data_IF_592597711082
#
_entry.id   IF_592597711082
#
_cell.length_a   1.000
_cell.length_b   1.000
_cell.length_c   1.000
_cell.angle_alpha   90.00
_cell.angle_beta   90.00
_cell.angle_gamma   90.00
#
_symmetry.space_group_name_H-M   'P 1'
#
loop_
_entity.id
_entity.type
_entity.pdbx_description
1 polymer ?
#
# COMPACT_ATOMS: atom_id res chain seq x y z
N UNK A 1 19.77 0.03 13.78
CA UNK A 1 18.33 -0.36 14.00
C UNK A 1 18.00 -1.05 12.61
N UNK A 2 17.40 -2.39 13.36
CA UNK A 2 16.57 -2.92 11.91
C UNK A 2 15.18 -2.51 11.41
N UNK A 3 15.22 -2.47 10.37
CA UNK A 3 14.42 -1.82 9.42
C UNK A 3 13.96 -2.67 8.58
N UNK A 4 12.22 -2.88 8.62
CA UNK A 4 11.33 -3.05 7.57
C UNK A 4 10.72 -2.46 6.29
N UNK A 5 10.95 -2.34 5.31
CA UNK A 5 10.57 -1.94 3.94
C UNK A 5 9.70 -2.92 3.12
N UNK A 6 8.21 -2.06 3.25
CA UNK A 6 7.33 -2.92 2.58
C UNK A 6 7.56 -1.98 1.08
N UNK A 7 7.30 -3.13 0.35
CA UNK A 7 7.45 -2.70 -1.40
C UNK A 7 5.82 -2.65 -1.95
N UNK A 8 4.60 -1.54 -2.29
CA UNK A 8 3.39 -2.35 -2.57
C UNK A 8 3.11 -0.97 -3.76
N UNK A 9 1.88 -1.58 -3.84
CA UNK A 9 1.34 -0.52 -4.76
C UNK A 9 -0.07 -0.27 -4.31
N UNK A 10 -0.79 0.49 -4.14
CA UNK A 10 -2.07 0.49 -3.52
C UNK A 10 -3.36 0.33 -4.40
N UNK A 11 -3.03 -0.09 -5.73
CA UNK A 11 -3.56 -0.40 -6.62
C UNK A 11 -3.53 -1.65 -7.21
N UNK A 12 -2.56 -2.74 -6.01
CA UNK A 12 -2.48 -4.35 -6.40
C UNK A 12 -3.12 -4.87 -5.50
N UNK A 13 -4.15 -5.77 -5.93
CA UNK A 13 -4.84 -7.03 -5.10
C UNK A 13 -4.24 -7.59 -4.27
N UNK A 14 -3.00 -8.30 -4.86
CA UNK A 14 -2.09 -9.29 -4.13
C UNK A 14 -1.69 -8.33 -2.70
N UNK A 15 -1.08 -6.66 -2.87
CA UNK A 15 -0.68 -5.61 -2.09
C UNK A 15 -2.03 -5.50 -0.89
N UNK A 16 -2.94 -5.99 -1.32
CA UNK A 16 -4.38 -5.76 -0.17
C UNK A 16 -4.53 -7.01 0.47
N UNK A 17 -4.18 -8.09 -0.35
CA UNK A 17 -4.18 -9.61 -0.07
C UNK A 17 -3.17 -9.55 1.68
N UNK A 18 -2.27 -9.13 1.53
CA UNK A 18 -1.32 -8.71 2.27
C UNK A 18 -1.26 -7.68 3.19
N UNK A 19 -2.68 -7.02 3.27
CA UNK A 19 -2.85 -5.81 4.34
C UNK A 19 -2.62 -6.69 5.98
N UNK A 20 -3.55 -7.47 6.17
CA UNK A 20 -3.23 -8.06 7.47
C UNK A 20 -2.39 -8.51 7.97
N UNK A 21 -1.24 -9.18 7.46
CA UNK A 21 0.02 -9.48 7.60
C UNK A 21 0.87 -8.34 8.14
N UNK A 22 0.81 -7.01 7.39
CA UNK A 22 1.41 -6.15 7.34
C UNK A 22 1.19 -5.30 8.58
N UNK A 23 -0.16 -5.03 8.92
CA UNK A 23 -0.51 -4.86 9.77
C UNK A 23 -0.12 -5.70 10.74
N UNK A 24 -0.46 -6.54 11.40
CA UNK A 24 0.15 -7.47 12.48
C UNK A 24 1.49 -7.65 12.57
N UNK A 25 2.30 -7.29 11.57
CA UNK A 25 4.07 -7.76 12.02
C UNK A 25 4.08 -5.67 12.45
N UNK A 26 3.95 -4.90 12.05
CA UNK A 26 3.57 -3.77 12.83
C UNK A 26 2.79 -3.59 14.12
N UNK A 27 1.87 -4.29 14.26
CA UNK A 27 1.35 -4.34 15.51
C UNK A 27 2.68 -4.96 16.83
N UNK A 28 3.00 -6.33 16.24
CA UNK A 28 3.96 -7.05 17.21
C UNK A 28 5.62 -6.24 17.21
N UNK A 29 5.96 -5.37 16.22
CA UNK A 29 7.24 -4.90 16.15
C UNK A 29 7.49 -3.48 15.61
N UNK A 30 6.66 -2.93 15.98
CA UNK A 30 6.79 -1.03 15.72
C UNK A 30 7.49 -0.95 16.58
N UNK A 31 8.09 -1.29 17.91
CA UNK A 31 8.78 -0.84 19.37
C UNK A 31 10.51 -1.01 19.15
N UNK A 32 10.38 -2.32 17.93
CA UNK A 32 11.87 -2.53 18.02
C UNK A 32 12.26 -2.44 16.67
N UNK A 33 11.56 -2.31 15.27
CA UNK A 33 11.74 -2.38 14.18
C UNK A 33 10.92 -1.30 13.56
N UNK A 34 11.95 -0.50 12.59
CA UNK A 34 11.38 0.83 11.72
C UNK A 34 10.90 0.18 10.71
N UNK A 35 9.24 0.62 10.64
CA UNK A 35 8.66 0.25 9.56
C UNK A 35 8.80 1.54 8.48
N UNK A 36 9.53 1.24 7.14
CA UNK A 36 9.28 2.26 5.87
C UNK A 36 7.90 1.77 4.59
N UNK A 37 7.20 2.48 4.42
CA UNK A 37 6.66 1.98 3.03
C UNK A 37 6.75 3.12 1.44
N UNK A 38 7.03 1.80 0.66
CA UNK A 38 7.75 2.45 -0.44
C UNK A 38 6.95 2.20 -1.35
N UNK A 39 5.93 3.12 -1.55
CA UNK A 39 4.61 3.01 -2.98
C UNK A 39 5.37 2.72 -4.21
N UNK A 40 5.31 2.33 -5.09
CA UNK A 40 6.25 1.41 -6.50
C UNK A 40 5.10 2.08 -7.74
N UNK A 41 4.03 2.70 -7.85
CA UNK A 41 3.80 2.99 -9.20
C UNK A 41 3.53 2.34 -10.21
N UNK A 42 2.49 1.28 -9.59
CA UNK A 42 2.06 0.37 -10.95
C UNK A 42 1.57 1.20 -11.97
N UNK A 43 0.91 1.97 -12.03
CA UNK A 43 -0.10 2.76 -12.48
C UNK A 43 0.71 4.44 -12.99
N UNK A 44 1.14 4.72 -13.24
CA UNK A 44 2.37 5.98 -13.38
C UNK A 44 2.56 6.14 -14.89
N UNK A 45 2.71 7.56 -15.28
CA UNK A 45 2.97 8.36 -16.52
C UNK A 45 2.11 7.60 -17.44
N UNK A 46 2.75 7.10 -18.16
CA UNK A 46 2.44 6.36 -19.97
C UNK A 46 1.41 4.81 -19.53
N UNK A 47 1.88 4.40 -18.38
CA UNK A 47 0.88 3.56 -17.89
C UNK A 47 -0.71 3.74 -16.79
N UNK A 48 -0.55 5.08 -16.89
CA UNK A 48 -1.90 5.44 -16.40
C UNK A 48 -3.07 5.27 -17.35
N UNK A 49 -4.30 4.18 -17.26
CA UNK A 49 -5.05 4.50 -18.19
C UNK A 49 -6.69 4.20 -17.62
N UNK A 50 -7.78 4.17 -18.29
CA UNK A 50 -9.06 4.18 -18.05
C UNK A 50 -9.46 2.72 -17.94
N UNK A 51 -9.91 2.40 -16.47
CA UNK A 51 -10.60 0.91 -16.49
C UNK A 51 -11.42 0.12 -17.83
N UNK A 52 -11.06 -0.68 -18.08
CA UNK A 52 -12.27 -1.10 -18.91
C UNK A 52 -12.49 -2.83 -18.83
N UNK A 53 -13.53 -3.06 -19.63
CA UNK A 53 -14.64 -4.20 -19.20
C UNK A 53 -13.20 -5.50 -19.56
N UNK A 54 -11.98 -5.58 -20.61
CA UNK A 54 -11.25 -6.68 -20.54
C UNK A 54 -10.31 -6.67 -19.29
N UNK A 55 -10.30 -5.24 -18.68
CA UNK A 55 -9.24 -5.44 -17.48
C UNK A 55 -9.88 -5.65 -16.37
N UNK A 56 -11.61 -5.36 -16.18
CA UNK A 56 -12.48 -6.13 -15.19
C UNK A 56 -12.41 -7.53 -15.25
N UNK A 57 -12.34 -8.00 -16.17
CA UNK A 57 -12.35 -9.28 -16.36
C UNK A 57 -11.05 -10.25 -15.69
N UNK A 58 -9.72 -9.46 -16.06
CA UNK A 58 -8.63 -9.89 -15.79
C UNK A 58 -8.45 -9.52 -14.24
N UNK A 59 -8.99 -8.25 -13.25
CA UNK A 59 -8.76 -8.35 -11.68
C UNK A 59 -9.65 -9.14 -11.38
N UNK A 60 -11.10 -9.41 -12.13
CA UNK A 60 -12.33 -10.34 -11.05
C UNK A 60 -11.31 -11.76 -10.57
N UNK A 61 -10.43 -12.34 -11.87
CA UNK A 61 -9.61 -13.58 -11.76
C UNK A 61 -8.54 -13.59 -10.73
N UNK A 62 -8.03 -12.24 -10.81
CA UNK A 62 -6.61 -12.18 -10.38
C UNK A 62 -7.52 -12.46 -8.42
N UNK A 63 -8.20 -11.49 -8.56
CA UNK A 63 -8.73 -11.19 -6.87
C UNK A 63 -9.50 -12.61 -6.26
N UNK A 64 -10.01 -13.54 -7.21
CA UNK A 64 -10.33 -14.44 -7.16
C UNK A 64 -9.09 -15.81 -6.70
N UNK A 65 -8.07 -15.49 -6.96
CA UNK A 65 -6.83 -15.98 -6.39
C UNK A 65 -6.38 -15.43 -4.85
N UNK A 66 -6.71 -14.05 -5.15
CA UNK A 66 -5.63 -13.15 -4.01
C UNK A 66 -6.92 -14.10 -2.80
N UNK A 67 -8.15 -13.76 -2.49
CA UNK A 67 -9.31 -14.52 -1.86
C UNK A 67 -8.85 -15.68 -1.60
N UNK A 68 -8.59 -16.74 -2.35
CA UNK A 68 -8.30 -18.20 -2.20
C UNK A 68 -7.01 -18.37 -1.45
N UNK A 69 -5.95 -17.25 -1.64
CA UNK A 69 -4.66 -17.65 -0.94
C UNK A 69 -4.47 -17.16 0.70
N UNK A 70 -5.06 -16.07 0.64
CA UNK A 70 -4.87 -14.78 1.78
C UNK A 70 -6.18 -14.95 2.80
N UNK A 71 -7.36 -15.51 1.98
CA UNK A 71 -8.45 -15.37 2.93
C UNK A 71 -9.36 -13.85 3.10
N UNK A 72 -8.23 -12.46 2.26
CA UNK A 72 -9.28 -11.50 2.83
C UNK A 72 -10.15 -11.77 1.63
N UNK A 73 -11.16 -10.69 1.66
CA UNK A 73 -12.37 -10.66 1.57
C UNK A 73 -12.29 -9.18 0.17
N UNK A 74 -12.76 -9.56 -1.07
CA UNK A 74 -13.23 -8.27 -1.99
C UNK A 74 -14.87 -7.80 -1.82
N UNK A 75 -14.99 -6.67 -1.22
CA UNK A 75 -16.26 -6.52 -1.21
C UNK A 75 -17.19 -6.02 -2.37
N UNK A 76 -18.52 -6.20 -2.09
CA UNK A 76 -19.64 -6.05 -2.75
C UNK A 76 -19.40 -4.84 -3.45
N UNK A 77 -19.00 -3.76 -2.81
CA UNK A 77 -19.01 -2.58 -3.38
C UNK A 77 -17.73 -2.16 -3.87
N UNK A 78 -16.58 -3.09 -3.98
CA UNK A 78 -15.63 -2.69 -4.72
C UNK A 78 -16.45 -3.49 -6.36
N UNK A 79 -16.74 -4.30 -5.97
CA UNK A 79 -17.37 -5.41 -7.32
C UNK A 79 -18.17 -4.05 -7.84
N UNK A 80 -19.18 -3.42 -7.84
CA UNK A 80 -19.86 -2.02 -8.15
C UNK A 80 -18.84 -1.53 -8.78
N UNK A 81 -17.77 -0.73 -7.75
CA UNK A 81 -16.83 0.39 -8.70
C UNK A 81 -16.27 -0.57 -9.38
N UNK A 82 -15.80 -1.54 -9.70
CA UNK A 82 -15.52 -2.44 -10.94
C UNK A 82 -16.19 -1.89 -12.38
N UNK A 83 -17.89 -1.96 -12.43
CA UNK A 83 -18.21 -1.36 -13.23
C UNK A 83 -18.37 0.24 -14.00
N UNK A 84 -17.50 1.29 -13.18
CA UNK A 84 -17.48 2.38 -13.45
C UNK A 84 -16.59 2.66 -14.13
N UNK A 85 -16.38 3.92 -14.89
CA UNK A 85 -14.78 3.68 -15.54
C UNK A 85 -14.26 5.22 -15.21
N UNK A 86 -13.23 4.36 -14.38
CA UNK A 86 -12.57 4.52 -13.50
C UNK A 86 -11.21 4.66 -13.90
N UNK A 87 -10.28 6.04 -13.54
CA UNK A 87 -9.10 6.23 -13.77
C UNK A 87 -8.20 5.52 -13.00
N UNK A 88 -7.21 4.60 -13.41
CA UNK A 88 -6.23 4.24 -12.46
C UNK A 88 -4.49 4.62 -12.39
N UNK A 89 -4.58 5.53 -11.49
CA UNK A 89 -3.02 6.16 -11.40
C UNK A 89 -2.89 5.98 -9.71
N UNK A 90 -1.30 5.33 -9.72
CA UNK A 90 -1.13 5.11 -8.63
C UNK A 90 -0.81 6.47 -7.84
N UNK A 91 -0.18 7.45 -8.41
CA UNK A 91 0.28 8.75 -7.78
C UNK A 91 -0.42 9.19 -6.81
N UNK A 92 -1.57 9.39 -6.99
CA UNK A 92 -2.78 9.93 -6.12
C UNK A 92 -2.67 8.93 -4.78
N UNK A 93 -3.03 7.97 -4.78
CA UNK A 93 -3.25 7.29 -3.42
C UNK A 93 -1.87 6.78 -3.32
N UNK A 94 -0.48 6.97 -4.00
CA UNK A 94 0.76 6.75 -3.26
C UNK A 94 1.18 8.34 -2.38
N UNK A 95 0.99 8.97 -3.21
CA UNK A 95 1.08 10.72 -2.97
C UNK A 95 0.15 10.88 -1.04
N UNK A 96 -0.93 10.25 -1.03
CA UNK A 96 -1.81 10.28 0.27
C UNK A 96 -1.13 9.22 1.13
N UNK A 97 -0.62 7.99 1.22
CA UNK A 97 0.34 7.06 2.23
C UNK A 97 1.92 8.49 2.58
N UNK A 98 2.30 9.22 1.45
CA UNK A 98 3.53 9.62 1.53
C UNK A 98 3.28 10.97 2.65
N UNK A 99 1.91 11.39 2.28
CA UNK A 99 1.93 12.78 3.00
C UNK A 99 1.86 12.21 4.63
N UNK A 100 0.95 10.91 4.88
CA UNK A 100 1.28 10.35 6.20
C UNK A 100 2.38 10.25 6.66
N UNK A 101 3.44 9.51 6.05
CA UNK A 101 4.53 9.02 6.42
C UNK A 101 5.57 10.62 6.93
N UNK A 102 5.22 11.86 6.24
CA UNK A 102 5.63 12.89 6.99
C UNK A 102 4.97 13.82 7.75
N UNK A 103 3.34 13.66 7.97
CA UNK A 103 2.85 14.18 9.03
C UNK A 103 2.46 13.60 10.54
N UNK A 104 2.61 12.38 10.20
CA UNK A 104 1.78 11.34 11.27
C UNK A 104 2.50 10.07 10.81
N UNK A 105 4.10 9.84 11.02
CA UNK A 105 4.52 8.81 10.37
C UNK A 105 4.31 7.39 11.33
N UNK A 106 3.85 7.12 12.69
CA UNK A 106 3.56 5.90 13.08
C UNK A 106 1.90 5.55 12.56
N UNK A 107 1.35 6.72 11.80
CA UNK A 107 0.09 5.97 11.42
C UNK A 107 0.36 5.58 9.96
N UNK A 108 1.72 5.88 8.96
CA UNK A 108 1.50 5.06 7.91
C UNK A 108 1.18 4.38 7.57
N UNK A 109 1.29 2.41 8.11
CA UNK A 109 0.72 1.33 8.08
C UNK A 109 -0.56 1.11 8.49
N UNK A 110 -1.20 1.83 9.36
CA UNK A 110 -2.59 2.06 9.62
C UNK A 110 -3.80 2.94 8.28
N UNK A 111 -3.04 3.99 7.93
CA UNK A 111 -3.31 4.49 6.79
C UNK A 111 -3.36 3.60 6.01
N UNK A 112 -2.02 3.28 5.38
CA UNK A 112 -1.87 2.53 4.03
C UNK A 112 -2.97 0.94 3.67
N UNK A 113 -3.22 0.56 5.00
CA UNK A 113 -4.36 -0.76 5.00
C UNK A 113 -5.60 -0.52 4.75
N UNK A 114 -6.00 1.34 5.55
CA UNK A 114 -7.04 1.82 5.46
C UNK A 114 -7.10 2.35 3.98
N UNK A 115 -6.56 2.97 2.94
CA UNK A 115 -6.56 3.37 1.74
C UNK A 115 -7.11 1.97 0.81
N UNK A 116 -6.67 0.38 0.95
CA UNK A 116 -6.75 -0.39 0.03
C UNK A 116 -7.66 -1.10 0.62
N UNK A 117 -8.17 -0.99 1.62
CA UNK A 117 -9.98 -1.10 2.25
C UNK A 117 -10.50 -0.23 1.88
N UNK A 118 -10.33 1.08 1.83
CA UNK A 118 -11.37 1.96 1.01
C UNK A 118 -11.48 1.26 -0.20
N UNK A 119 -10.65 1.01 -1.16
CA UNK A 119 -10.89 0.58 -2.35
C UNK A 119 -11.26 -1.12 -2.68
N UNK A 120 -10.48 -1.79 -2.53
CA UNK A 120 -11.29 -3.08 -2.16
C UNK A 120 -11.97 -3.70 -1.12
N UNK A 121 -12.93 -2.99 -0.71
CA UNK A 121 -13.97 -3.38 0.12
C UNK A 121 -14.78 -2.40 0.14
N UNK A 122 -14.87 -1.17 0.42
CA UNK A 122 -15.56 -0.17 0.30
C UNK A 122 -16.19 0.12 -0.71
N UNK A 123 -15.04 0.04 -1.50
CA UNK A 123 -15.45 0.95 -3.10
C UNK A 123 -15.52 2.14 -3.60
N UNK A 124 -14.29 2.20 -3.16
CA UNK A 124 -14.41 4.28 -2.99
C UNK A 124 -13.20 4.01 -4.09
N UNK A 125 -13.63 5.54 -5.05
CA UNK A 125 -12.75 5.98 -5.90
C UNK A 125 -11.35 6.72 -5.22
N UNK A 126 -10.25 6.08 -5.17
CA UNK A 126 -9.54 6.62 -5.07
C UNK A 126 -8.46 8.02 -5.79
N UNK A 127 -9.19 8.61 -6.21
CA UNK A 127 -9.19 9.58 -7.44
C UNK A 127 -9.55 10.86 -6.54
N UNK A 128 -10.54 10.76 -5.59
CA UNK A 128 -11.75 11.56 -4.85
C UNK A 128 -10.46 11.50 -3.10
N UNK A 129 -10.34 13.27 -3.00
CA UNK A 129 -9.73 13.72 -2.14
C UNK A 129 -10.70 13.03 -0.51
N UNK A 130 -11.92 12.89 -0.50
CA UNK A 130 -12.88 12.87 0.28
C UNK A 130 -12.78 11.35 0.64
N UNK A 131 -11.87 10.29 -0.07
CA UNK A 131 -11.63 9.20 0.26
C UNK A 131 -10.41 9.10 1.39
N UNK A 132 -9.59 10.19 1.61
CA UNK A 132 -8.51 10.03 2.55
C UNK A 132 -8.99 10.85 3.54
N UNK A 133 -9.75 11.79 3.39
CA UNK A 133 -10.26 12.46 4.43
C UNK A 133 -11.06 11.65 5.53
N UNK A 134 -12.06 10.80 5.00
CA UNK A 134 -12.74 10.09 5.43
C UNK A 134 -11.70 9.44 6.60
N UNK A 135 -10.38 8.28 6.18
CA UNK A 135 -9.62 7.91 6.55
C UNK A 135 -8.65 8.51 7.68
N UNK A 136 -8.33 9.62 7.07
CA UNK A 136 -7.47 10.99 8.31
C UNK A 136 -8.65 11.58 9.44
N UNK A 137 -9.67 11.44 9.11
CA UNK A 137 -10.83 11.49 10.60
C UNK A 137 -10.64 10.48 11.38
N UNK A 138 -10.87 8.94 11.02
CA UNK A 138 -10.98 8.16 11.84
C UNK A 138 -10.09 7.44 12.27
N UNK A 139 -8.79 8.12 11.54
CA UNK A 139 -7.53 7.61 12.38
C UNK A 139 -6.74 9.59 13.36
N UNK A 140 -7.85 10.22 13.09
CA UNK A 140 -7.79 11.77 14.33
C UNK A 140 -6.78 12.52 13.46
N UNK A 141 -6.86 12.15 12.36
CA UNK A 141 -5.47 12.99 11.28
C UNK A 141 -6.23 14.74 11.34
N UNK A 142 -5.75 15.44 11.34
CA UNK A 142 -6.54 16.98 11.25
C UNK A 142 -6.00 17.33 9.54
N UNK A 143 -7.44 17.78 9.39
CA UNK A 143 -8.04 17.50 7.89
C UNK A 143 -7.29 18.83 6.58
N UNK A 144 -6.79 19.54 7.38
CA UNK A 144 -6.38 21.05 6.89
C UNK A 144 -4.52 20.84 6.43
N UNK A 145 -3.84 20.01 7.60
CA UNK A 145 -2.92 19.25 7.67
C UNK A 145 -2.62 18.45 6.64
N UNK A 146 -3.38 17.71 6.52
CA UNK A 146 -3.53 16.49 5.55
C UNK A 146 -3.31 16.93 4.16
N UNK A 147 -4.17 18.14 3.74
CA UNK A 147 -4.57 18.56 2.60
C UNK A 147 -3.87 19.33 2.24
N UNK A 148 -2.92 20.36 2.96
CA UNK A 148 -1.93 20.95 2.75
C UNK A 148 -0.75 20.70 2.41
N UNK A 149 -0.51 19.61 2.86
CA UNK A 149 0.17 18.56 2.63
C UNK A 149 0.58 17.62 1.50
N UNK A 150 -0.72 17.09 1.49
CA UNK A 150 -0.99 16.75 0.27
C UNK A 150 -1.20 17.14 -1.25
N UNK A 151 -1.73 18.09 -1.23
CA UNK A 151 -1.95 18.93 -2.22
C UNK A 151 -0.44 19.98 -2.88
N UNK A 152 0.45 19.60 -1.90
CA UNK A 152 2.20 20.50 -1.68
C UNK A 152 2.38 19.85 -3.31
N UNK A 153 3.42 20.74 -4.23
CA UNK A 153 4.66 20.37 -4.57
C UNK A 153 5.36 19.18 -4.25
N UNK A 154 6.00 19.39 -2.57
CA UNK A 154 6.71 19.08 -2.01
C UNK A 154 6.37 17.21 -2.04
N UNK A 155 5.03 17.04 -1.77
CA UNK A 155 4.53 15.93 -1.55
C UNK A 155 4.24 14.87 -3.28
N UNK A 156 4.41 15.79 -3.88
CA UNK A 156 4.40 15.48 -5.56
C UNK A 156 5.76 14.86 -5.80
N UNK A 157 6.79 15.53 -5.35
CA UNK A 157 7.77 15.21 -6.04
C UNK A 157 8.55 14.17 -4.33
N UNK A 158 8.31 13.93 -3.72
CA UNK A 158 8.47 12.91 -2.73
C UNK A 158 7.91 11.79 -3.09
N UNK A 159 6.61 11.40 -3.50
CA UNK A 159 6.33 10.27 -4.21
C UNK A 159 6.96 10.22 -5.80
N UNK A 160 7.27 10.73 -6.12
CA UNK A 160 7.79 10.22 -7.23
C UNK A 160 9.79 9.82 -7.26
N UNK A 161 10.31 10.68 -5.98
CA UNK A 161 11.25 9.74 -5.38
C UNK A 161 11.12 8.39 -4.91
N UNK A 162 9.46 8.30 -4.26
CA UNK A 162 9.66 7.11 -3.84
C UNK A 162 9.36 5.73 -5.17
N UNK A 163 8.80 6.00 -5.79
CA UNK A 163 8.56 5.05 -6.92
C UNK A 163 10.17 5.23 -7.51
N UNK A 164 11.04 6.06 -7.84
CA UNK A 164 12.41 5.65 -8.09
C UNK A 164 13.13 4.89 -6.83
N UNK A 165 13.15 5.20 -5.92
CA UNK A 165 13.55 4.37 -4.81
C UNK A 165 12.98 2.82 -5.10
N UNK A 166 11.45 2.53 -4.99
CA UNK A 166 10.93 1.59 -5.11
C UNK A 166 11.10 0.36 -6.38
N UNK A 167 11.49 0.65 -7.26
CA UNK A 167 12.26 0.20 -8.38
C UNK A 167 13.71 -0.31 -8.50
N UNK A 168 14.50 0.74 -7.77
CA UNK A 168 15.85 -0.46 -7.16
C UNK A 168 16.10 -1.40 -6.70
N UNK A 169 14.99 -2.30 -5.48
CA UNK A 169 14.46 -2.75 -4.24
C UNK A 169 13.75 -3.97 -5.06
N UNK A 170 12.69 -3.75 -5.76
CA UNK A 170 11.19 -4.71 -6.33
C UNK A 170 11.02 -4.71 -7.78
N UNK A 171 10.87 -5.99 -8.54
CA UNK A 171 10.65 -5.58 -9.84
C UNK A 171 8.72 -6.06 -9.94
N UNK A 172 8.45 -6.31 -8.61
CA UNK A 172 7.27 -7.08 -8.26
C UNK A 172 6.37 -6.23 -7.20
N UNK A 173 4.95 -6.79 -7.09
CA UNK A 173 4.42 -6.47 -5.58
C UNK A 173 3.53 -7.20 -5.07
N UNK A 174 3.07 -7.20 -3.91
CA UNK A 174 3.80 -6.69 -2.73
C UNK A 174 5.33 -7.49 -2.52
N UNK A 175 6.47 -6.64 -2.09
CA UNK A 175 8.02 -7.47 -2.12
C UNK A 175 7.93 -6.78 -0.50
N UNK A 176 8.98 -7.48 0.09
CA UNK A 176 9.30 -6.80 1.60
C UNK A 176 11.21 -7.06 2.05
N UNK A 177 11.55 -6.43 2.59
CA UNK A 177 12.84 -6.26 2.73
C UNK A 177 13.34 -5.74 4.12
N UNK A 178 13.90 -6.99 4.83
CA UNK A 178 14.69 -6.37 5.86
C UNK A 178 16.02 -5.39 5.76
N UNK A 179 16.13 -4.73 5.83
CA UNK A 179 17.97 -3.72 6.24
C UNK A 179 18.28 -3.56 7.16
N UNK A 180 19.45 -4.53 7.77
CA UNK A 180 19.52 -4.97 8.97
C UNK A 180 21.55 -4.75 8.82
N UNK A 181 22.14 -3.28 9.38
CA UNK A 181 23.27 -2.55 9.37
C UNK A 181 23.88 -2.77 7.89
N UNK A 182 23.09 -2.31 6.95
CA UNK A 182 23.36 -1.56 5.47
C UNK A 182 23.07 -2.83 4.31
N UNK A 183 22.22 -4.21 5.21
CA UNK A 183 22.42 -5.41 4.62
C UNK A 183 20.76 -5.15 4.08
N UNK A 184 20.64 -5.44 2.88
CA UNK A 184 19.43 -5.72 2.24
C UNK A 184 19.20 -7.44 2.16
N UNK A 185 17.63 -7.80 2.93
CA UNK A 185 17.43 -9.30 2.62
C UNK A 185 16.00 -8.77 2.10
N UNK A 186 15.58 -9.94 1.18
CA UNK A 186 14.52 -10.43 0.54
C UNK A 186 13.45 -11.36 1.24
N UNK A 187 12.71 -10.97 2.38
CA UNK A 187 11.77 -11.87 2.90
C UNK A 187 10.43 -12.12 2.50
N UNK A 188 9.69 -11.20 1.79
CA UNK A 188 8.78 -11.64 1.14
C UNK A 188 8.64 -11.07 -0.17
N UNK A 189 8.47 -11.94 -1.82
CA UNK A 189 8.35 -11.30 -3.04
C UNK A 189 6.76 -11.97 -3.36
N UNK A 190 5.75 -11.46 -3.43
CA UNK A 190 4.45 -12.05 -3.59
C UNK A 190 3.71 -12.18 -2.21
N UNK A 191 3.05 -13.41 -2.38
CA UNK A 191 2.77 -13.62 -0.60
C UNK A 191 3.49 -14.82 0.30
N UNK A 192 3.55 -14.31 1.62
CA UNK A 192 3.75 -15.28 2.09
C UNK A 192 2.87 -15.36 3.73
N UNK A 193 2.91 -16.31 4.39
CA UNK A 193 1.96 -16.18 5.38
C UNK A 193 2.94 -16.09 6.55
N UNK A 194 1.77 -14.85 7.58
CA UNK A 194 2.51 -14.57 8.64
C UNK A 194 3.79 -15.39 9.48
N UNK A 195 3.25 -16.18 9.52
CA UNK A 195 4.15 -17.32 10.56
C UNK A 195 5.47 -17.52 9.76
N UNK A 196 5.28 -17.47 8.28
CA UNK A 196 6.65 -17.50 7.60
C UNK A 196 7.36 -16.38 7.70
N UNK A 197 6.96 -15.38 7.58
CA UNK A 197 7.63 -13.82 7.71
C UNK A 197 8.36 -13.72 9.15
N UNK A 198 7.22 -13.71 9.96
CA UNK A 198 7.83 -13.80 11.32
C UNK A 198 8.96 -14.23 11.89
N UNK A 199 9.32 -16.09 11.10
CA UNK A 199 10.42 -16.48 11.38
C UNK A 199 11.37 -16.01 10.46
N UNK A 200 11.47 -15.43 9.34
CA UNK A 200 12.33 -15.08 9.08
C UNK A 200 13.07 -13.70 9.43
N UNK A 201 11.89 -12.70 9.72
CA UNK A 201 12.19 -11.59 11.06
C UNK A 201 13.13 -12.15 12.02
N UNK A 202 12.72 -13.14 12.74
CA UNK A 202 13.86 -13.72 13.93
C UNK A 202 14.96 -14.05 13.63
N UNK A 203 14.92 -14.78 12.54
CA UNK A 203 16.61 -15.32 11.89
C UNK A 203 17.22 -14.21 11.52
N UNK A 204 17.11 -12.84 11.15
CA UNK A 204 17.32 -11.69 10.81
C UNK A 204 17.75 -10.63 12.08
N UNK A 205 17.04 -11.46 13.41
CA UNK A 205 17.53 -10.24 14.42
C UNK A 205 18.27 -10.86 15.18
N UNK A 206 18.64 -12.45 15.33
CA UNK A 206 20.62 -13.16 15.94
C UNK A 206 21.39 -12.82 15.03
#
# INVERSE_FOLDING_TARGET
MMKLIYIMDPLCGWCYGNSDNILELFEKYKNEIKFEILPGGMWVGENVRRQSPQMVSFFLRHDTAVEEHTGIDFGNAYRELLKQEIVLDSEIPSRAIVTIQNIAPELTVPFMVAVQKARYYLGKDLNLDETYLSIAEDLGIDEQTFLDYFHSDKAKKETQNTFQKAVQFAQSFPTMLVENNGEYTVIEQGYASISDLEKRIEVLKN
#
